data_IF_377606645970
#
_entry.id   IF_377606645970
#
_cell.length_a   1.000
_cell.length_b   1.000
_cell.length_c   1.000
_cell.angle_alpha   90.00
_cell.angle_beta   90.00
_cell.angle_gamma   90.00
#
_symmetry.space_group_name_H-M   'P 1'
#
loop_
_entity.id
_entity.type
_entity.pdbx_description
1 polymer ?
#
# COMPACT_ATOMS: atom_id res chain seq x y z
N UNK A 1 9.67 14.86 -1.34
CA UNK A 1 8.62 14.82 -2.03
C UNK A 1 7.42 15.62 -1.74
N UNK A 2 6.89 16.49 -2.32
CA UNK A 2 5.60 17.66 -2.21
C UNK A 2 4.42 16.89 -2.34
N UNK A 3 4.01 16.06 -1.62
CA UNK A 3 2.42 15.37 -1.67
C UNK A 3 1.65 16.19 -2.23
N UNK A 4 1.25 17.66 -2.65
CA UNK A 4 0.40 18.96 -2.92
C UNK A 4 0.87 18.40 -4.69
N UNK A 5 1.81 18.02 -4.87
CA UNK A 5 1.46 18.06 -6.55
C UNK A 5 1.19 16.46 -6.95
N UNK A 6 0.36 15.49 -6.28
CA UNK A 6 0.07 14.35 -6.37
C UNK A 6 -1.22 14.62 -7.64
N UNK A 7 -1.83 13.86 -8.56
CA UNK A 7 -2.80 13.76 -9.24
C UNK A 7 -3.86 13.79 -8.78
N UNK A 8 -5.01 13.84 -8.94
CA UNK A 8 -6.10 13.45 -8.21
C UNK A 8 -6.21 12.36 -7.84
N UNK A 9 -5.81 11.05 -8.74
CA UNK A 9 -6.22 9.61 -8.46
C UNK A 9 -4.74 9.19 -7.39
N UNK A 10 -3.91 9.59 -7.55
CA UNK A 10 -2.84 9.35 -6.44
C UNK A 10 -3.25 9.54 -4.63
N UNK A 11 -4.15 11.42 -4.94
CA UNK A 11 -4.35 11.43 -3.59
C UNK A 11 -5.38 10.94 -2.97
N UNK A 12 -6.21 10.47 -4.22
CA UNK A 12 -7.32 9.57 -3.31
C UNK A 12 -7.06 7.88 -3.05
N UNK A 13 -5.97 7.54 -3.44
CA UNK A 13 -5.17 6.12 -3.23
C UNK A 13 -4.48 6.80 -1.74
N UNK A 14 -3.41 7.49 -1.85
CA UNK A 14 -3.00 7.79 -0.65
C UNK A 14 -4.22 7.86 0.63
N UNK A 15 -4.80 8.11 0.31
CA UNK A 15 -5.85 8.96 1.48
C UNK A 15 -6.51 7.27 1.88
N UNK A 16 -6.94 6.66 0.83
CA UNK A 16 -7.38 5.02 1.07
C UNK A 16 -6.27 4.31 2.29
N UNK A 17 -4.84 4.51 1.41
CA UNK A 17 -3.99 3.63 2.13
C UNK A 17 -3.48 4.62 3.62
N UNK A 18 -4.23 5.55 4.13
CA UNK A 18 -3.79 6.45 5.44
C UNK A 18 -5.43 6.17 6.13
N UNK A 19 -6.14 5.51 5.66
CA UNK A 19 -7.48 5.74 6.42
C UNK A 19 -8.35 4.40 6.14
N UNK A 20 -7.36 3.18 7.02
CA UNK A 20 -8.08 1.88 6.61
C UNK A 20 -8.90 1.42 8.11
N UNK A 21 -9.06 1.40 8.92
CA UNK A 21 -10.10 0.92 9.89
C UNK A 21 -9.37 0.28 11.27
N UNK A 22 -7.68 -0.51 10.44
CA UNK A 22 -7.18 -0.82 11.60
C UNK A 22 -5.74 -0.52 11.25
N UNK A 23 -5.76 0.50 12.70
CA UNK A 23 -4.51 1.07 13.20
C UNK A 23 -3.39 0.32 12.57
N UNK A 24 -2.65 -0.57 12.84
CA UNK A 24 -1.56 -0.93 12.16
C UNK A 24 -1.48 -0.99 10.82
N UNK A 25 -2.64 -1.49 9.50
CA UNK A 25 -2.97 -1.01 8.46
C UNK A 25 -2.81 0.29 8.13
N UNK A 26 -3.12 1.23 8.55
CA UNK A 26 -3.07 2.69 8.52
C UNK A 26 -1.67 3.17 8.77
N UNK A 27 -1.08 2.90 9.69
CA UNK A 27 0.22 3.18 9.78
C UNK A 27 1.46 2.90 8.79
N UNK A 28 1.24 1.55 8.35
CA UNK A 28 2.33 0.76 7.78
C UNK A 28 1.67 1.21 6.19
N UNK A 29 0.73 0.71 6.21
CA UNK A 29 0.24 0.90 4.08
C UNK A 29 0.00 2.45 4.34
N UNK A 30 -0.43 3.20 5.11
CA UNK A 30 -0.17 4.76 4.72
C UNK A 30 1.25 5.64 4.95
N UNK A 31 2.34 4.75 5.52
CA UNK A 31 3.87 5.23 4.90
C UNK A 31 3.88 4.55 4.28
N UNK A 32 4.20 3.59 3.93
CA UNK A 32 4.15 2.65 2.56
C UNK A 32 3.94 3.94 0.96
N UNK A 33 2.28 4.16 0.85
CA UNK A 33 1.74 4.94 -0.15
C UNK A 33 2.30 5.99 0.09
N UNK A 34 2.79 6.97 1.51
CA UNK A 34 3.39 8.38 1.38
C UNK A 34 4.68 8.11 1.10
N UNK A 35 5.56 7.02 1.05
CA UNK A 35 7.31 7.27 0.59
C UNK A 35 6.68 6.65 -1.12
N UNK A 36 6.07 6.18 -1.48
CA UNK A 36 6.48 5.47 -3.16
C UNK A 36 4.98 5.95 -3.97
N UNK A 37 3.83 6.33 -3.97
CA UNK A 37 2.55 6.77 -4.16
C UNK A 37 3.69 7.67 -5.33
N UNK A 38 4.13 9.02 -5.81
CA UNK A 38 4.40 9.62 -6.13
C UNK A 38 5.52 8.95 -7.51
N UNK A 39 6.01 8.04 -7.29
CA UNK A 39 6.94 6.99 -7.80
C UNK A 39 6.59 5.92 -9.00
N UNK A 40 5.33 5.54 -8.39
CA UNK A 40 5.01 4.14 -8.88
C UNK A 40 4.27 4.57 -10.01
N UNK A 41 4.71 3.38 -11.09
CA UNK A 41 4.52 3.29 -12.27
C UNK A 41 3.06 3.35 -12.45
N UNK A 42 1.88 3.39 -13.68
CA UNK A 42 0.92 3.33 -13.91
C UNK A 42 1.08 1.48 -13.68
N UNK A 43 1.36 1.07 -14.03
CA UNK A 43 0.53 -0.47 -14.09
C UNK A 43 0.92 -0.74 -12.02
N UNK A 44 1.96 -0.28 -11.23
CA UNK A 44 1.98 -0.44 -9.97
C UNK A 44 0.63 0.01 -9.54
N UNK A 45 0.17 1.52 -9.77
CA UNK A 45 -0.23 1.64 -9.16
C UNK A 45 -2.32 1.41 -8.96
N UNK A 46 -1.97 0.97 -10.39
CA UNK A 46 -3.44 -0.25 -10.62
C UNK A 46 -3.06 -1.79 -9.52
N UNK A 47 -2.45 -2.11 -9.88
CA UNK A 47 -1.87 -3.34 -8.79
C UNK A 47 -1.86 -2.62 -7.19
N UNK A 48 -1.72 -1.64 -6.90
CA UNK A 48 -1.81 -1.44 -5.40
C UNK A 48 -3.25 -0.66 -4.91
N UNK A 49 -4.10 -0.06 -5.99
CA UNK A 49 -5.18 -0.23 -5.93
C UNK A 49 -5.99 -1.17 -5.68
N UNK A 50 -6.26 -2.09 -6.31
CA UNK A 50 -6.55 -3.49 -6.19
C UNK A 50 -6.15 -3.74 -5.20
N UNK A 51 -4.91 -3.95 -4.51
CA UNK A 51 -4.96 -4.67 -2.95
C UNK A 51 -5.59 -3.75 -2.06
N UNK A 52 -5.81 -3.26 -1.88
CA UNK A 52 -6.33 -2.22 -0.92
C UNK A 52 -8.07 -2.12 -0.81
N UNK A 53 -7.95 -2.47 -2.12
CA UNK A 53 -9.65 -3.34 -1.73
C UNK A 53 -10.20 -4.33 -0.81
N UNK A 54 -8.70 -5.33 -0.37
CA UNK A 54 -8.98 -6.06 0.35
C UNK A 54 -9.15 -5.99 2.12
N UNK A 55 -9.58 -6.53 2.75
CA UNK A 55 -9.35 -6.55 4.35
C UNK A 55 -7.99 -6.54 4.47
N UNK A 56 -8.34 -5.42 5.58
CA UNK A 56 -6.72 -4.93 5.84
C UNK A 56 -6.32 -6.16 7.38
N UNK A 57 -7.02 -6.79 7.74
CA UNK A 57 -6.16 -7.85 8.57
C UNK A 57 -5.97 -9.20 7.17
N UNK A 58 -6.47 -8.86 6.14
CA UNK A 58 -5.93 -10.25 5.32
C UNK A 58 -4.39 -9.12 4.62
N UNK A 59 -4.63 -8.11 4.19
CA UNK A 59 -3.20 -7.41 3.70
C UNK A 59 -2.15 -7.74 4.68
N UNK A 60 -2.63 -7.30 5.87
CA UNK A 60 -0.97 -7.45 6.83
C UNK A 60 -0.70 -8.72 7.42
N UNK A 61 -1.15 -9.40 7.38
CA UNK A 61 -0.83 -11.21 7.12
C UNK A 61 -0.05 -11.28 6.07
N UNK A 62 -0.98 -10.98 4.85
CA UNK A 62 0.40 -11.27 3.80
C UNK A 62 1.84 -10.90 3.67
N UNK A 63 1.88 -9.09 4.35
CA UNK A 63 2.84 -8.62 3.96
C UNK A 63 3.55 -8.79 5.57
N UNK A 64 3.10 -9.74 6.61
CA UNK A 64 3.75 -9.92 7.93
C UNK A 64 4.16 -11.61 7.63
N UNK A 65 4.04 -11.98 6.82
CA UNK A 65 3.94 -13.27 6.36
C UNK A 65 3.13 -14.33 7.46
N UNK A 66 2.01 -14.37 7.71
CA UNK A 66 1.50 -15.06 8.61
C UNK A 66 0.41 -15.89 7.74
N UNK A 67 0.00 -15.46 6.99
CA UNK A 67 -0.55 -16.46 5.61
C UNK A 67 -0.05 -16.13 4.37
N UNK A 68 0.02 -17.56 3.51
CA UNK A 68 0.55 -16.83 2.41
C UNK A 68 0.02 -16.34 1.56
N UNK A 69 0.26 -15.14 0.56
CA UNK A 69 0.02 -14.20 -0.01
C UNK A 69 -0.79 -15.07 -1.58
N UNK A 70 -2.32 -14.76 -1.89
CA UNK A 70 -2.73 -15.34 -2.64
C UNK A 70 -2.09 -15.00 -4.26
N UNK A 71 -2.28 -15.62 -4.87
CA UNK A 71 -1.61 -15.71 -6.48
C UNK A 71 -1.55 -14.09 -7.35
N UNK A 72 -3.30 -13.13 -7.15
CA UNK A 72 -3.04 -12.15 -7.59
C UNK A 72 -3.01 -10.78 -7.45
N UNK A 73 -2.10 -11.41 -6.18
CA UNK A 73 -1.57 -10.07 -4.88
C UNK A 73 0.08 -10.56 -5.46
N UNK A 74 0.38 -11.87 -6.10
CA UNK A 74 2.45 -12.12 -5.98
C UNK A 74 2.44 -11.12 -6.91
N UNK A 75 2.49 -9.73 -6.47
CA UNK A 75 3.40 -8.85 -7.52
C UNK A 75 4.48 -8.07 -6.66
N UNK A 76 5.18 -7.20 -7.95
CA UNK A 76 6.18 -6.10 -7.43
C UNK A 76 5.80 -5.58 -5.80
N UNK A 77 4.62 -4.94 -6.27
CA UNK A 77 4.18 -4.26 -4.99
C UNK A 77 4.02 -4.92 -4.11
N UNK A 78 3.67 -6.05 -4.13
CA UNK A 78 3.73 -6.78 -2.56
C UNK A 78 5.09 -7.31 -1.84
N UNK A 79 5.98 -7.47 -3.12
CA UNK A 79 7.48 -7.53 -2.60
C UNK A 79 8.07 -5.95 -1.81
N UNK A 80 7.63 -4.70 -2.66
CA UNK A 80 8.17 -3.56 -2.36
C UNK A 80 7.33 -3.55 -0.89
N UNK A 81 5.62 -4.04 -0.33
CA UNK A 81 5.30 -3.79 0.72
C UNK A 81 6.26 -4.67 1.59
N UNK A 82 6.54 -5.79 1.62
CA UNK A 82 7.27 -7.16 2.11
C UNK A 82 8.55 -6.31 2.70
N UNK A 83 9.04 -5.61 1.95
CA UNK A 83 10.57 -5.01 2.05
C UNK A 83 10.70 -3.92 2.58
N UNK A 84 9.65 -2.92 2.77
CA UNK A 84 9.01 -1.73 3.26
C UNK A 84 9.38 -1.55 4.88
N UNK A 85 10.57 -1.24 5.66
CA UNK A 85 10.55 -0.40 6.92
C UNK A 85 10.02 0.60 7.25
N UNK A 86 9.24 0.58 8.41
CA UNK A 86 9.12 2.41 8.94
C UNK A 86 10.37 2.63 9.65
N UNK A 87 10.51 3.87 9.41
CA UNK A 87 11.59 4.61 10.51
C UNK A 87 10.98 5.18 11.76
N UNK A 88 11.85 4.92 12.95
CA UNK A 88 11.33 5.13 14.58
C UNK A 88 11.21 6.38 14.25
#
# INVERSE_FOLDING_TARGET
>A
MDLASLDPRRKRTLYRAQHRGMKEADIFIGAFAEAKIATMEEDQLVRFEALLEELDADIMDWIMGRQPTPTPYQTDVMDLLKNFKLHP
#
